data_IF_790873175091
#
_entry.id   IF_790873175091
#
_cell.length_a   1.000
_cell.length_b   1.000
_cell.length_c   1.000
_cell.angle_alpha   90.00
_cell.angle_beta   90.00
_cell.angle_gamma   90.00
#
_symmetry.space_group_name_H-M   'P 1'
#
loop_
_entity.id
_entity.type
_entity.pdbx_description
1 polymer ?
#
# COMPACT_ATOMS: atom_id res chain seq x y z
N UNK A 1 -7.78 16.43 -7.42
CA UNK A 1 -6.92 17.47 -7.65
C UNK A 1 -6.66 18.49 -8.21
N UNK A 2 -6.90 19.73 -7.72
CA UNK A 2 -6.69 20.68 -9.22
C UNK A 2 -5.10 21.06 -9.14
N UNK A 3 -4.53 21.54 -9.95
CA UNK A 3 -2.99 21.81 -9.99
C UNK A 3 -2.70 22.73 -8.74
N UNK A 4 -3.74 23.90 -8.08
CA UNK A 4 -3.05 24.66 -7.53
C UNK A 4 -2.58 24.04 -6.26
N UNK A 5 -2.83 22.80 -5.56
CA UNK A 5 -2.24 22.69 -4.39
C UNK A 5 -0.72 21.82 -4.19
N UNK A 6 -0.45 21.24 -5.16
CA UNK A 6 0.63 20.24 -5.18
C UNK A 6 1.91 20.70 -4.72
N UNK A 7 2.48 22.28 -4.82
CA UNK A 7 3.41 22.20 -3.85
C UNK A 7 2.92 22.49 -2.31
N UNK A 8 2.25 22.27 -2.00
CA UNK A 8 1.94 22.01 -0.67
C UNK A 8 2.16 20.73 0.10
N UNK A 9 2.02 20.13 -0.99
CA UNK A 9 2.10 18.50 -0.53
C UNK A 9 3.25 18.08 -0.16
N UNK A 10 4.03 17.58 1.48
CA UNK A 10 5.08 17.40 1.20
C UNK A 10 5.80 16.03 1.01
N UNK A 11 6.84 15.41 0.69
CA UNK A 11 7.38 13.84 0.26
C UNK A 11 6.89 13.10 1.51
N UNK A 12 6.70 12.14 1.43
CA UNK A 12 6.75 10.89 2.24
C UNK A 12 7.60 11.40 3.18
N UNK A 13 9.20 10.99 2.44
CA UNK A 13 10.44 10.79 3.59
C UNK A 13 10.41 12.29 3.97
N UNK A 14 10.07 13.43 4.27
CA UNK A 14 9.62 14.40 5.14
C UNK A 14 8.67 14.95 5.93
N UNK A 15 7.81 13.55 5.83
CA UNK A 15 6.57 13.34 6.93
C UNK A 15 7.13 12.42 7.55
N UNK A 16 7.91 11.52 7.17
CA UNK A 16 8.72 9.86 8.17
C UNK A 16 9.76 10.90 9.16
N UNK A 17 10.66 11.68 8.52
CA UNK A 17 11.53 12.55 9.17
C UNK A 17 10.50 13.36 10.34
N UNK A 18 9.68 13.69 9.58
CA UNK A 18 9.12 14.63 11.24
C UNK A 18 7.95 13.93 12.17
N UNK A 19 7.62 12.63 11.71
CA UNK A 19 7.26 11.50 12.73
C UNK A 19 8.16 10.93 14.12
N UNK A 20 9.80 10.79 12.70
CA UNK A 20 10.81 10.53 13.77
C UNK A 20 11.43 11.25 15.03
N UNK A 21 10.78 12.68 14.15
CA UNK A 21 11.49 13.74 15.40
C UNK A 21 9.58 13.86 16.59
N UNK A 22 9.32 13.44 16.38
CA UNK A 22 7.97 13.26 17.47
C UNK A 22 7.40 14.57 16.72
N UNK A 23 6.93 15.36 15.81
CA UNK A 23 6.16 15.99 15.34
C UNK A 23 5.08 15.52 14.39
N UNK A 24 3.81 16.53 14.43
CA UNK A 24 2.72 16.07 13.99
C UNK A 24 2.52 16.53 12.71
N UNK A 25 2.13 15.69 11.96
CA UNK A 25 1.84 15.62 10.33
C UNK A 25 0.27 15.42 10.27
N UNK A 26 0.05 15.77 8.71
CA UNK A 26 -1.84 15.81 8.21
C UNK A 26 -1.06 14.77 6.93
N UNK A 27 -1.93 13.82 7.14
CA UNK A 27 -2.39 12.68 6.05
C UNK A 27 -3.80 13.31 5.54
N UNK A 28 -3.64 13.20 4.21
CA UNK A 28 -5.15 13.35 3.43
C UNK A 28 -5.34 11.95 2.51
N UNK A 29 -6.89 11.84 2.47
CA UNK A 29 -7.47 10.59 1.97
C UNK A 29 -7.56 10.71 0.64
N UNK A 30 -7.81 10.05 -0.28
CA UNK A 30 -8.30 10.52 -2.08
C UNK A 30 -10.10 11.02 -1.61
N UNK A 31 -9.95 11.96 -2.78
CA UNK A 31 -11.37 12.42 -2.67
C UNK A 31 -12.55 11.75 -3.35
N UNK A 32 -12.78 10.48 -3.75
CA UNK A 32 -13.45 9.43 -3.74
C UNK A 32 -13.62 8.89 -2.61
N UNK A 33 -12.85 8.76 -1.54
CA UNK A 33 -12.90 8.00 -0.34
C UNK A 33 -13.48 8.95 0.97
N UNK A 34 -12.93 9.57 2.18
CA UNK A 34 -13.64 10.15 2.80
C UNK A 34 -13.39 12.05 2.34
N UNK A 35 -12.55 12.06 1.97
CA UNK A 35 -12.05 13.15 1.46
C UNK A 35 -11.49 14.41 2.49
N UNK A 36 -11.19 14.09 3.82
CA UNK A 36 -10.65 14.13 5.23
C UNK A 36 -9.22 14.30 5.49
N UNK A 37 -8.71 15.01 6.18
CA UNK A 37 -7.53 15.05 7.02
C UNK A 37 -7.12 14.80 8.12
N UNK A 38 -6.25 13.92 8.58
CA UNK A 38 -6.38 13.76 10.21
C UNK A 38 -4.90 14.57 10.31
N UNK A 39 -5.02 15.05 11.84
CA UNK A 39 -4.20 14.73 12.80
C UNK A 39 -3.03 13.26 12.42
N UNK A 40 -2.00 13.38 12.56
CA UNK A 40 -1.36 12.11 12.90
C UNK A 40 0.04 12.49 13.87
N UNK A 41 0.05 11.69 15.01
CA UNK A 41 1.74 11.58 16.05
C UNK A 41 1.41 10.39 16.01
N UNK A 42 2.80 9.66 15.74
CA UNK A 42 3.43 8.14 16.76
C UNK A 42 3.00 8.49 18.08
N UNK A 43 2.32 7.75 18.38
CA UNK A 43 1.83 7.12 19.92
C UNK A 43 2.77 6.91 20.92
N UNK A 44 4.03 7.20 20.53
CA UNK A 44 5.25 7.16 21.58
C UNK A 44 4.93 8.83 22.17
N UNK A 45 4.95 9.66 20.90
CA UNK A 45 4.93 11.52 21.06
C UNK A 45 3.99 11.53 21.68
N UNK A 46 2.88 11.15 22.26
CA UNK A 46 1.46 11.52 22.26
C UNK A 46 1.21 12.01 23.88
N UNK A 47 1.64 13.09 24.19
CA UNK A 47 2.03 14.13 25.25
C UNK A 47 0.63 14.95 25.32
N UNK A 48 0.23 15.04 26.84
CA UNK A 48 -0.64 15.85 26.76
C UNK A 48 -0.89 16.95 26.00
N UNK A 49 0.41 17.74 26.18
CA UNK A 49 -0.22 18.70 25.22
C UNK A 49 -0.56 18.74 23.65
N UNK A 50 0.32 17.04 22.83
CA UNK A 50 -0.30 17.35 21.77
C UNK A 50 -2.28 16.42 21.83
N UNK A 51 -1.95 15.92 22.60
CA UNK A 51 -3.42 15.61 22.43
C UNK A 51 -4.62 16.71 22.84
N UNK A 52 -4.05 17.77 23.57
CA UNK A 52 -4.66 18.80 23.64
C UNK A 52 -4.88 19.88 22.44
N UNK A 53 -3.92 19.71 21.45
CA UNK A 53 -4.16 20.42 20.42
C UNK A 53 -5.34 19.63 19.27
N UNK A 54 -4.83 17.90 19.54
CA UNK A 54 -5.94 17.79 19.17
C UNK A 54 -7.41 18.07 18.95
N UNK A 55 -7.55 17.89 20.44
CA UNK A 55 -8.93 18.49 21.05
C UNK A 55 -9.53 19.86 20.63
N UNK A 56 -8.34 20.68 20.57
CA UNK A 56 -8.65 21.72 20.56
C UNK A 56 -8.65 22.63 18.86
N UNK A 57 -7.62 21.70 18.14
CA UNK A 57 -7.49 22.32 16.69
C UNK A 57 -8.26 21.36 15.27
N UNK A 58 -8.59 20.17 15.89
CA UNK A 58 -8.29 19.09 15.33
C UNK A 58 -10.09 18.67 15.55
N UNK A 59 -10.34 19.08 16.83
CA UNK A 59 -12.15 18.51 17.28
C UNK A 59 -12.47 17.27 16.86
N UNK A 60 -11.82 16.23 15.82
CA UNK A 60 -12.18 15.12 15.55
C UNK A 60 -12.30 13.83 16.31
N UNK A 61 -12.57 12.76 16.71
CA UNK A 61 -12.33 11.92 17.65
C UNK A 61 -10.94 11.18 17.27
N UNK A 62 -10.15 11.57 18.84
CA UNK A 62 -8.97 11.01 19.33
C UNK A 62 -8.72 9.58 18.90
N UNK A 63 -8.10 8.48 18.56
CA UNK A 63 -8.33 7.36 18.13
C UNK A 63 -6.81 6.56 18.21
N UNK A 64 -6.47 6.40 18.78
CA UNK A 64 -5.38 5.15 18.84
C UNK A 64 -5.45 4.02 17.65
N UNK A 65 -4.31 4.34 16.53
CA UNK A 65 -3.87 3.28 15.92
C UNK A 65 -3.03 1.98 16.12
N UNK A 66 -3.26 1.02 15.82
CA UNK A 66 -2.27 0.15 16.23
C UNK A 66 -2.44 -1.22 15.61
N UNK A 67 -1.42 -2.21 15.72
CA UNK A 67 -1.74 -3.57 15.02
C UNK A 67 -2.34 -4.10 15.60
N UNK A 68 -2.63 -5.30 15.26
CA UNK A 68 -3.34 -6.45 15.39
C UNK A 68 -2.99 -7.36 16.42
N UNK A 69 -2.04 -7.55 16.18
CA UNK A 69 -0.80 -7.96 17.30
C UNK A 69 -1.04 -7.11 18.51
N UNK A 70 -0.45 -6.16 18.81
CA UNK A 70 -1.09 -5.33 19.93
C UNK A 70 -2.31 -5.15 20.75
N UNK A 71 -3.20 -5.43 19.45
CA UNK A 71 -4.35 -5.51 20.52
C UNK A 71 -5.00 -6.26 20.84
N UNK A 72 -4.03 -7.87 20.02
CA UNK A 72 -3.98 -8.94 20.92
C UNK A 72 -3.73 -9.41 22.12
N UNK A 73 -2.68 -9.09 22.21
CA UNK A 73 -1.99 -8.54 23.55
C UNK A 73 -2.59 -8.07 24.66
N UNK A 74 -3.43 -7.14 24.15
CA UNK A 74 -4.32 -6.00 25.27
C UNK A 74 -5.14 -6.63 25.66
N UNK A 75 -6.16 -7.99 24.69
CA UNK A 75 -7.45 -8.47 24.52
C UNK A 75 -8.75 -7.71 24.21
N UNK A 76 -8.25 -6.45 23.29
CA UNK A 76 -9.18 -6.22 22.54
C UNK A 76 -10.32 -6.34 21.57
N UNK A 77 -11.85 -6.57 22.55
CA UNK A 77 -12.57 -7.12 21.00
C UNK A 77 -13.32 -5.83 20.59
N UNK A 78 -13.18 -6.07 18.92
CA UNK A 78 -14.12 -5.51 18.44
C UNK A 78 -15.47 -4.89 18.88
N UNK A 79 -15.69 -3.67 18.95
CA UNK A 79 -16.73 -2.76 19.71
C UNK A 79 -17.98 -3.06 18.54
N UNK A 80 -18.09 -3.66 17.61
CA UNK A 80 -19.38 -4.67 16.81
C UNK A 80 -18.95 -5.45 16.47
N UNK A 81 -19.39 -6.94 16.24
CA UNK A 81 -19.81 -8.33 15.61
C UNK A 81 -20.25 -8.34 14.19
N UNK A 82 -20.95 -7.37 13.65
CA UNK A 82 -21.12 -7.11 12.53
C UNK A 82 -20.71 -6.05 12.08
N UNK A 83 -19.27 -5.29 11.32
CA UNK A 83 -19.43 -3.60 11.17
C UNK A 83 -20.04 -3.45 9.44
N UNK A 84 -21.40 -2.63 9.70
CA UNK A 84 -21.91 -2.29 8.66
C UNK A 84 -21.25 -0.94 8.29
N UNK A 85 -20.44 -0.34 8.35
CA UNK A 85 -20.18 0.98 8.26
C UNK A 85 -19.46 0.89 6.84
N UNK A 86 -19.59 1.90 5.63
CA UNK A 86 -19.02 1.47 4.65
C UNK A 86 -17.13 1.56 4.53
N UNK A 87 -16.58 2.06 5.11
CA UNK A 87 -15.36 2.18 5.03
C UNK A 87 -14.86 1.17 5.81
N UNK A 88 -15.65 0.51 6.73
CA UNK A 88 -15.37 -0.62 7.83
C UNK A 88 -14.19 -0.38 8.75
N UNK A 89 -14.22 0.84 9.22
CA UNK A 89 -13.17 1.25 10.27
C UNK A 89 -13.27 0.65 11.80
N UNK A 90 -12.04 0.34 11.78
CA UNK A 90 -12.21 -1.26 12.84
C UNK A 90 -11.75 -0.91 13.91
N UNK A 91 -12.86 0.01 14.63
CA UNK A 91 -13.24 0.68 16.37
C UNK A 91 -12.62 -1.27 17.10
N UNK A 92 -12.33 -1.01 18.43
CA UNK A 92 -12.31 -1.95 19.21
C UNK A 92 -12.97 -1.08 20.23
N UNK A 93 -13.41 -1.76 21.67
CA UNK A 93 -13.70 -1.46 22.42
C UNK A 93 -13.00 -0.06 22.67
N UNK A 94 -13.54 0.99 23.42
CA UNK A 94 -12.72 2.21 24.39
C UNK A 94 -11.71 1.80 25.64
N UNK A 95 -10.85 2.18 25.67
CA UNK A 95 -9.95 1.73 26.56
C UNK A 95 -9.73 3.28 27.69
N UNK A 96 -9.22 2.80 28.92
CA UNK A 96 -8.56 3.81 29.61
C UNK A 96 -7.83 3.11 30.07
N UNK A 97 -6.60 3.70 30.74
CA UNK A 97 -5.66 3.36 32.04
C UNK A 97 -5.91 3.02 33.24
N UNK A 98 -5.82 1.25 33.71
CA UNK A 98 -6.18 1.12 35.39
C UNK A 98 -5.71 2.12 36.11
N UNK A 99 -5.09 2.48 35.96
CA UNK A 99 -3.88 3.33 37.33
C UNK A 99 -3.56 5.02 36.71
N UNK A 100 -3.12 5.99 37.35
CA UNK A 100 -2.70 7.27 37.21
C UNK A 100 -3.71 7.79 36.23
N UNK A 101 -4.99 7.61 36.26
CA UNK A 101 -6.08 8.62 35.61
C UNK A 101 -7.23 8.83 36.75
N UNK A 102 -8.25 9.45 36.16
CA UNK A 102 -9.29 10.21 37.22
C UNK A 102 -10.40 9.84 36.22
N UNK A 103 -11.22 10.51 35.77
CA UNK A 103 -11.92 10.69 34.95
C UNK A 103 -11.85 9.93 33.37
N UNK A 104 -10.75 9.99 33.17
CA UNK A 104 -10.25 9.47 31.50
C UNK A 104 -10.00 10.99 30.68
N UNK A 105 -10.93 11.82 30.63
CA UNK A 105 -11.90 12.34 29.57
C UNK A 105 -10.17 13.70 29.25
N UNK A 106 -9.38 13.71 30.55
CA UNK A 106 -8.72 14.55 30.74
C UNK A 106 -7.18 14.84 29.17
N UNK A 107 -7.03 15.66 28.76
CA UNK A 107 -5.81 15.56 27.44
C UNK A 107 -4.73 14.59 29.05
N UNK A 108 -4.25 14.98 29.85
CA UNK A 108 -3.35 13.69 30.80
C UNK A 108 -3.80 12.30 30.51
N UNK A 109 -4.86 12.33 31.00
CA UNK A 109 -5.82 10.69 31.35
C UNK A 109 -5.68 10.24 30.29
N UNK A 110 -6.18 11.07 28.94
CA UNK A 110 -6.17 10.37 27.30
C UNK A 110 -4.57 9.61 27.14
N UNK A 111 -3.37 10.63 27.19
CA UNK A 111 -2.15 10.84 26.97
C UNK A 111 -1.61 9.71 27.60
N UNK A 112 -1.62 9.26 28.82
CA UNK A 112 -1.62 8.27 29.84
C UNK A 112 -2.11 7.15 29.37
N UNK A 113 -3.14 7.05 29.15
CA UNK A 113 -4.02 5.87 28.35
C UNK A 113 -3.65 5.43 27.59
N UNK A 114 -2.88 6.57 26.20
CA UNK A 114 -2.24 6.04 25.28
C UNK A 114 -0.85 5.17 25.57
N UNK A 115 -0.10 5.99 26.55
CA UNK A 115 1.05 5.20 26.97
C UNK A 115 1.05 4.48 27.48
N UNK A 116 0.26 3.67 28.19
CA UNK A 116 -0.25 2.53 28.87
C UNK A 116 -0.70 1.33 27.60
N UNK A 117 -1.77 1.68 26.77
CA UNK A 117 -1.44 1.20 25.83
C UNK A 117 -0.49 0.50 24.92
N UNK A 118 0.44 1.18 24.95
CA UNK A 118 1.41 1.06 23.61
C UNK A 118 2.52 0.53 24.41
N UNK A 119 2.79 0.43 26.07
CA UNK A 119 4.01 0.18 26.30
C UNK A 119 4.16 -1.37 26.44
N UNK A 120 5.53 -2.13 25.56
CA UNK A 120 5.39 -3.24 25.40
C UNK A 120 5.31 -4.62 26.16
N UNK A 121 6.03 -3.53 27.87
CA UNK A 121 5.59 -4.42 29.22
C UNK A 121 4.15 -4.29 29.44
N UNK A 122 3.41 -3.81 29.40
CA UNK A 122 2.10 -3.76 29.58
C UNK A 122 1.12 -4.74 29.39
N UNK A 123 0.15 -5.05 29.67
CA UNK A 123 -1.12 -6.32 29.10
C UNK A 123 -2.54 -5.87 29.63
N UNK A 124 -3.61 -6.39 29.28
CA UNK A 124 -4.65 -6.55 29.47
C UNK A 124 -4.67 -5.96 30.62
N UNK A 125 -4.37 -6.79 31.74
CA UNK A 125 -4.34 -5.95 33.58
C UNK A 125 -4.41 -4.62 33.61
N UNK A 126 -3.73 -4.23 32.67
CA UNK A 126 -2.88 -2.72 32.84
C UNK A 126 -4.04 -1.41 32.44
N UNK A 127 -5.01 -1.81 31.51
CA UNK A 127 -6.33 -1.09 30.99
C UNK A 127 -8.09 -1.88 31.53
N UNK A 128 -8.80 -1.18 31.31
CA UNK A 128 -9.70 -1.05 31.15
C UNK A 128 -10.45 -0.96 30.62
N UNK A 129 -12.18 -1.39 30.26
CA UNK A 129 -13.02 -1.09 29.36
C UNK A 129 -14.32 -0.78 29.90
N UNK A 130 -15.47 0.05 29.24
CA UNK A 130 -15.03 1.14 28.43
C UNK A 130 -14.10 1.99 29.07
N UNK A 131 -13.92 3.01 28.40
CA UNK A 131 -12.66 4.39 28.45
C UNK A 131 -13.22 5.21 27.33
N UNK A 132 -12.27 5.98 27.37
CA UNK A 132 -12.13 7.42 26.36
C UNK A 132 -10.87 7.73 25.51
N UNK A 133 -10.12 6.93 25.40
CA UNK A 133 -9.16 6.34 24.34
C UNK A 133 -10.27 5.62 23.18
N UNK A 134 -10.44 5.74 21.99
CA UNK A 134 -10.71 4.58 21.43
C UNK A 134 -9.80 3.98 20.07
N UNK A 135 -9.27 2.35 20.24
CA UNK A 135 -8.24 1.96 19.68
C UNK A 135 -8.71 1.39 18.34
N UNK A 136 -8.34 1.95 17.30
CA UNK A 136 -8.65 1.55 15.90
C UNK A 136 -7.08 0.43 15.45
N UNK A 137 -7.95 -0.87 14.81
CA UNK A 137 -6.79 -1.59 14.29
C UNK A 137 -6.73 -1.79 13.02
N UNK A 138 -5.40 -1.48 12.47
CA UNK A 138 -4.47 -1.45 11.20
C UNK A 138 -4.65 -3.01 10.85
N UNK A 139 -5.27 -3.45 9.69
CA UNK A 139 -4.93 -4.58 8.99
C UNK A 139 -3.72 -4.64 8.54
N UNK A 140 -3.36 -6.18 8.56
CA UNK A 140 -1.88 -6.49 8.39
C UNK A 140 -1.50 -6.07 6.96
N UNK A 141 -0.54 -5.88 6.51
CA UNK A 141 0.08 -4.83 5.18
C UNK A 141 -0.11 -3.69 5.29
N UNK A 142 -1.09 -2.88 5.92
CA UNK A 142 -1.04 -1.70 6.39
C UNK A 142 -1.89 -0.62 4.85
N UNK A 143 -1.27 0.69 4.92
CA UNK A 143 -1.96 1.44 3.50
C UNK A 143 -1.88 0.31 2.02
N UNK A 144 -1.21 -0.70 1.85
CA UNK A 144 -1.31 -1.72 0.52
C UNK A 144 -2.49 -2.47 0.59
N UNK A 145 -2.90 -2.82 1.97
CA UNK A 145 -3.91 -3.37 2.09
C UNK A 145 -5.54 -2.66 1.81
N UNK A 146 -5.44 -1.39 2.64
CA UNK A 146 -6.36 -0.51 3.04
C UNK A 146 -6.16 0.53 2.85
N UNK A 147 -6.02 1.23 2.57
CA UNK A 147 -5.63 2.61 2.19
C UNK A 147 -6.34 4.16 2.60
N UNK A 148 -6.46 3.71 4.44
CA UNK A 148 -6.88 4.65 5.64
C UNK A 148 -6.13 5.11 6.13
N UNK A 149 -6.28 6.30 7.67
CA UNK A 149 -5.65 7.15 7.94
C UNK A 149 -5.03 5.47 9.29
N UNK A 150 -5.99 4.84 9.77
CA UNK A 150 -5.74 4.07 10.70
C UNK A 150 -4.35 3.59 10.41
N UNK A 151 -4.54 2.60 8.98
CA UNK A 151 -3.22 1.81 8.46
C UNK A 151 -2.04 2.65 8.24
N UNK A 152 -2.11 3.78 7.78
CA UNK A 152 -1.32 5.38 7.51
C UNK A 152 -0.38 6.05 8.53
N UNK A 153 -1.22 5.60 10.09
CA UNK A 153 -0.38 6.12 10.83
C UNK A 153 -0.14 4.79 11.75
N UNK A 154 -0.01 3.94 11.91
CA UNK A 154 0.73 2.56 12.16
C UNK A 154 2.29 2.46 10.72
N UNK A 155 1.61 2.22 9.70
CA UNK A 155 2.63 2.65 8.72
C UNK A 155 4.08 3.64 8.73
N UNK A 156 3.45 4.75 8.93
CA UNK A 156 4.48 5.84 9.13
C UNK A 156 5.11 5.58 10.50
N UNK A 157 4.71 5.20 11.80
CA UNK A 157 5.50 5.07 13.04
C UNK A 157 6.53 3.89 12.86
N UNK A 158 6.21 3.07 11.68
CA UNK A 158 7.13 1.66 11.83
C UNK A 158 8.27 2.22 10.95
N UNK A 159 7.95 3.31 10.09
CA UNK A 159 9.35 3.76 8.54
C UNK A 159 9.54 4.83 9.42
N UNK A 160 9.54 5.29 10.59
CA UNK A 160 9.97 6.36 11.17
C UNK A 160 11.02 5.72 12.54
N UNK A 161 11.34 4.01 12.48
CA UNK A 161 11.36 3.23 13.74
C UNK A 161 11.41 3.24 14.92
N UNK A 162 10.00 3.50 15.33
CA UNK A 162 9.01 3.73 16.21
C UNK A 162 8.38 2.76 16.59
N UNK A 163 7.74 2.63 17.71
CA UNK A 163 6.35 1.43 17.91
C UNK A 163 5.51 1.59 16.93
N UNK A 164 5.01 0.44 16.26
CA UNK A 164 3.95 0.68 15.23
C UNK A 164 2.56 1.23 15.61
N UNK A 165 1.96 2.37 15.99
CA UNK A 165 1.15 2.87 16.38
C UNK A 165 1.10 4.79 16.65
N UNK A 166 0.01 4.80 15.80
CA UNK A 166 -0.27 6.51 15.85
C UNK A 166 -1.68 6.87 16.57
N UNK A 167 -1.62 8.24 16.95
CA UNK A 167 -2.71 8.64 17.40
C UNK A 167 -3.00 9.67 16.28
N UNK A 168 -4.35 9.44 15.99
CA UNK A 168 -5.07 9.99 15.00
C UNK A 168 -6.47 11.27 15.48
N UNK A 169 -6.63 12.08 14.86
CA UNK A 169 -7.87 13.42 14.93
C UNK A 169 -8.47 13.39 13.56
N UNK A 170 -9.32 13.56 13.28
CA UNK A 170 -10.00 14.35 12.10
C UNK A 170 -10.01 16.06 12.40
N UNK A 171 -9.56 16.32 11.38
CA UNK A 171 -9.52 18.26 11.39
C UNK A 171 -11.34 18.69 10.54
N UNK A 172 -11.70 19.61 11.47
CA UNK A 172 -13.31 20.13 11.78
C UNK A 172 -12.83 21.62 11.48
N UNK A 173 -13.26 22.42 10.53
CA UNK A 173 -13.20 23.62 10.31
C UNK A 173 -14.48 24.66 11.69
N UNK A 174 -14.37 25.27 12.07
CA UNK A 174 -14.83 26.05 13.12
C UNK A 174 -16.33 25.85 13.02
N UNK A 175 -16.96 26.28 12.15
CA UNK A 175 -18.48 25.70 12.39
C UNK A 175 -18.91 24.23 11.97
N UNK A 176 -17.93 23.17 12.35
CA UNK A 176 -17.95 21.83 12.73
C UNK A 176 -18.24 21.11 11.06
N UNK A 177 -17.96 21.55 10.10
CA UNK A 177 -17.79 21.15 8.78
C UNK A 177 -16.37 20.31 8.63
N UNK A 178 -16.01 19.37 8.14
CA UNK A 178 -14.77 18.27 7.66
C UNK A 178 -14.22 19.22 6.98
N UNK A 179 -12.90 19.54 7.37
CA UNK A 179 -12.04 20.40 6.61
C UNK A 179 -11.35 19.99 5.45
N UNK A 180 -11.32 20.47 4.04
CA UNK A 180 -11.30 20.05 2.83
C UNK A 180 -9.88 20.36 2.35
N UNK A 181 -8.76 19.80 1.43
CA UNK A 181 -7.51 20.64 0.96
C UNK A 181 -7.15 21.32 1.12
N UNK A 182 -7.97 22.63 0.68
CA UNK A 182 -7.74 23.76 0.59
C UNK A 182 -7.98 24.55 2.22
N UNK A 183 -8.46 23.93 3.02
CA UNK A 183 -8.53 24.30 4.01
C UNK A 183 -7.48 23.79 4.98
N UNK A 184 -7.42 22.14 4.85
CA UNK A 184 -6.17 21.78 5.70
C UNK A 184 -4.54 22.38 5.01
N UNK A 185 -4.23 22.93 3.88
CA UNK A 185 -3.23 23.73 3.84
C UNK A 185 -3.08 24.78 4.14
N UNK A 186 -3.83 25.64 4.62
CA UNK A 186 -3.81 27.08 5.18
C UNK A 186 -3.59 26.40 6.90
N UNK A 187 -4.59 25.03 7.42
CA UNK A 187 -4.30 25.27 8.44
C UNK A 187 -3.06 24.52 9.00
N UNK A 188 -2.49 23.44 7.89
CA UNK A 188 -0.90 23.12 8.14
C UNK A 188 0.19 24.67 8.10
N UNK A 189 0.03 25.16 7.58
CA UNK A 189 0.71 26.36 7.49
C UNK A 189 0.75 27.56 8.80
N UNK A 190 -0.76 27.59 9.23
CA UNK A 190 -1.25 28.37 10.68
C UNK A 190 -0.13 27.36 11.56
N UNK A 191 -0.17 26.10 11.81
CA UNK A 191 0.31 25.51 12.66
C UNK A 191 1.61 24.86 12.04
N UNK A 192 2.20 25.61 10.91
CA UNK A 192 3.49 24.90 10.55
C UNK A 192 4.11 23.11 10.94
N UNK A 193 2.54 22.62 10.08
CA UNK A 193 2.83 21.32 9.91
C UNK A 193 2.65 20.63 8.59
N UNK A 194 3.72 19.78 8.54
CA UNK A 194 3.35 19.34 7.02
C UNK A 194 2.44 18.29 6.54
N UNK A 195 1.63 18.26 5.69
CA UNK A 195 0.83 17.46 4.93
C UNK A 195 1.60 16.81 3.62
N UNK A 196 0.92 15.51 3.69
CA UNK A 196 1.12 14.87 2.83
C UNK A 196 -0.42 13.67 2.23
N UNK A 197 -0.09 12.93 1.55
CA UNK A 197 -1.22 12.19 0.86
C UNK A 197 -1.15 10.71 1.41
N UNK A 198 -1.96 9.91 1.98
CA UNK A 198 -2.16 8.17 1.50
C UNK A 198 -1.95 7.70 0.30
N UNK A 199 -2.07 8.31 -0.70
CA UNK A 199 -1.78 8.05 -2.23
C UNK A 199 -0.40 8.07 -2.59
N UNK A 200 0.31 9.39 -1.75
CA UNK A 200 1.54 8.96 -2.10
C UNK A 200 2.35 7.99 -1.26
N UNK A 201 1.96 8.02 -0.42
CA UNK A 201 2.44 6.66 0.77
C UNK A 201 2.50 5.72 0.45
N UNK A 202 1.21 5.05 -0.19
CA UNK A 202 0.82 3.86 -0.91
C UNK A 202 2.20 3.74 -2.61
N UNK A 203 2.41 5.00 -2.74
CA UNK A 203 2.95 4.51 -4.11
C UNK A 203 4.83 4.73 -3.46
N UNK A 204 4.70 5.45 -2.39
CA UNK A 204 6.58 5.09 -1.70
C UNK A 204 6.69 4.19 -1.00
N UNK A 205 5.41 3.68 -0.28
CA UNK A 205 5.65 1.68 0.34
C UNK A 205 6.26 0.70 -1.09
N UNK A 206 5.04 0.95 -1.79
CA UNK A 206 5.48 0.45 -2.81
C UNK A 206 6.95 -0.01 -4.14
N UNK A 207 7.98 1.09 -3.61
CA UNK A 207 8.99 1.73 -4.56
C UNK A 207 10.16 1.35 -2.88
N UNK A 208 9.48 0.94 -1.94
CA UNK A 208 10.75 0.70 -0.59
C UNK A 208 10.58 -0.23 0.05
N UNK A 209 8.90 -0.85 -0.21
CA UNK A 209 8.85 -2.18 0.76
C UNK A 209 8.97 -3.31 0.22
N UNK A 210 9.40 -4.15 0.51
CA UNK A 210 10.08 -5.46 0.02
C UNK A 210 9.00 -6.88 0.58
N UNK A 211 7.73 -6.75 -0.42
CA UNK A 211 6.68 -7.70 -0.27
C UNK A 211 6.50 -8.95 -0.75
N UNK A 212 7.57 -9.42 -1.94
CA UNK A 212 7.93 -10.34 -2.64
C UNK A 212 8.63 -11.20 -2.14
N UNK A 213 8.37 -12.75 -2.10
CA UNK A 213 8.98 -13.30 -1.61
C UNK A 213 9.79 -14.79 -2.62
N UNK A 214 10.70 -14.55 -2.93
CA UNK A 214 11.30 -15.94 -4.18
C UNK A 214 11.53 -17.19 -3.72
N UNK A 215 10.46 -17.94 -3.73
CA UNK A 215 9.93 -19.19 -3.50
C UNK A 215 10.62 -20.76 -3.86
N UNK A 216 10.59 -20.70 -5.19
CA UNK A 216 11.33 -21.50 -5.68
C UNK A 216 11.37 -21.17 -7.27
N UNK A 217 12.96 -22.13 -7.94
CA UNK A 217 13.32 -21.73 -9.12
C UNK A 217 13.51 -23.47 -9.44
N UNK A 218 13.21 -23.21 -10.83
CA UNK A 218 13.44 -24.67 -11.55
C UNK A 218 13.72 -24.76 -13.01
N UNK A 219 14.32 -25.56 -13.59
CA UNK A 219 14.32 -25.38 -15.36
C UNK A 219 13.18 -25.65 -15.43
N UNK A 220 13.20 -24.98 -16.88
CA UNK A 220 11.57 -25.14 -17.68
C UNK A 220 12.08 -26.05 -19.44
N UNK A 221 11.94 -26.91 -19.27
CA UNK A 221 11.55 -27.47 -20.75
C UNK A 221 10.35 -27.42 -21.64
N UNK A 222 10.65 -26.21 -22.68
CA UNK A 222 9.76 -25.59 -22.87
C UNK A 222 9.26 -26.17 -24.69
N UNK A 223 8.08 -26.30 -25.12
CA UNK A 223 8.02 -26.94 -26.31
C UNK A 223 8.46 -25.51 -27.66
N UNK A 224 8.62 -24.16 -26.83
CA UNK A 224 8.53 -23.05 -27.52
C UNK A 224 10.72 -22.24 -27.36
N UNK A 225 10.96 -23.16 -26.97
CA UNK A 225 12.55 -22.91 -26.79
C UNK A 225 13.42 -23.33 -25.49
N UNK A 226 14.61 -23.34 -25.54
CA UNK A 226 15.37 -23.64 -24.88
C UNK A 226 16.20 -22.68 -23.85
N UNK A 227 16.76 -23.62 -22.85
CA UNK A 227 17.37 -22.16 -21.79
C UNK A 227 16.35 -21.43 -20.92
N UNK A 228 15.50 -21.95 -20.69
CA UNK A 228 14.41 -21.35 -19.81
C UNK A 228 14.52 -21.80 -18.33
N UNK A 229 14.29 -21.02 -17.42
CA UNK A 229 13.92 -21.75 -15.93
C UNK A 229 12.98 -20.46 -15.25
N UNK A 230 12.13 -21.44 -14.58
CA UNK A 230 10.90 -20.69 -13.92
C UNK A 230 11.20 -20.13 -12.47
N UNK A 231 10.48 -19.09 -12.32
CA UNK A 231 11.21 -18.59 -10.58
C UNK A 231 9.50 -18.16 -9.81
N UNK A 232 9.12 -18.80 -8.98
CA UNK A 232 7.79 -18.93 -8.66
C UNK A 232 8.62 -17.60 -7.70
N UNK A 233 7.01 -16.07 -7.01
CA UNK A 233 7.49 -15.06 -6.53
C UNK A 233 6.13 -15.11 -5.64
N UNK A 234 6.06 -14.99 -4.27
CA UNK A 234 4.83 -15.33 -3.34
C UNK A 234 4.81 -13.86 -2.96
N UNK A 235 3.56 -12.48 -3.00
CA UNK A 235 3.11 -12.11 -2.10
C UNK A 235 2.46 -12.12 -0.91
N UNK A 236 3.51 -11.52 0.02
CA UNK A 236 3.40 -11.65 1.13
C UNK A 236 2.16 -11.07 2.09
N UNK A 237 1.72 -9.76 1.27
CA UNK A 237 0.26 -8.80 1.74
C UNK A 237 -0.67 -10.31 1.03
N UNK A 238 -0.86 -10.87 0.10
CA UNK A 238 -2.87 -11.65 -0.15
C UNK A 238 -1.98 -12.98 -0.83
N UNK A 239 -0.50 -13.29 -0.07
CA UNK A 239 -0.38 -15.06 -0.47
C UNK A 239 -0.41 -15.17 -1.89
N UNK A 240 -0.73 -13.89 -2.86
CA UNK A 240 -0.93 -14.90 -4.40
C UNK A 240 0.54 -14.91 -4.89
N UNK A 241 0.70 -15.80 -5.49
CA UNK A 241 1.64 -16.36 -6.35
C UNK A 241 1.86 -15.56 -7.57
N UNK A 242 2.86 -15.84 -8.12
CA UNK A 242 3.39 -15.33 -9.81
C UNK A 242 4.45 -16.17 -10.27
N UNK A 243 4.63 -15.83 -11.20
CA UNK A 243 5.58 -16.49 -11.94
C UNK A 243 6.64 -15.98 -13.27
N UNK A 244 7.61 -16.01 -13.14
CA UNK A 244 8.57 -15.39 -13.85
C UNK A 244 9.39 -16.56 -14.81
N UNK A 245 8.97 -16.50 -16.12
CA UNK A 245 9.83 -17.11 -16.61
C UNK A 245 11.13 -16.89 -17.32
N UNK A 246 12.20 -16.97 -17.27
CA UNK A 246 13.49 -15.81 -17.72
C UNK A 246 14.52 -16.77 -18.09
N UNK A 247 14.81 -16.13 -19.20
CA UNK A 247 16.37 -16.94 -19.85
C UNK A 247 17.53 -16.00 -19.98
N UNK A 248 18.28 -16.90 -20.31
CA UNK A 248 19.70 -16.13 -19.90
C UNK A 248 20.17 -15.68 -18.46
N UNK A 249 21.33 -15.12 -18.37
CA UNK A 249 21.64 -13.86 -17.02
C UNK A 249 21.09 -13.08 -17.53
N UNK A 250 20.49 -12.41 -16.24
CA UNK A 250 20.31 -11.17 -16.50
C UNK A 250 21.23 -9.94 -15.30
N UNK A 251 21.84 -9.63 -15.77
CA UNK A 251 22.53 -8.50 -15.30
C UNK A 251 21.83 -6.67 -15.18
N UNK A 252 22.57 -6.60 -13.73
CA UNK A 252 21.72 -5.12 -14.35
C UNK A 252 22.32 -3.83 -15.14
N UNK A 253 23.70 -4.25 -16.00
CA UNK A 253 24.06 -3.21 -16.62
C UNK A 253 23.77 -3.49 -18.04
N UNK A 254 23.04 -4.89 -18.52
CA UNK A 254 22.47 -5.44 -19.61
C UNK A 254 21.07 -5.21 -20.00
N UNK A 255 20.76 -5.16 -21.23
CA UNK A 255 19.49 -5.15 -21.36
C UNK A 255 18.85 -5.88 -21.65
N UNK A 256 17.59 -6.16 -20.77
CA UNK A 256 16.80 -7.32 -20.92
C UNK A 256 15.40 -7.56 -21.77
N UNK A 257 14.93 -8.17 -22.58
CA UNK A 257 13.66 -8.25 -23.14
C UNK A 257 12.93 -8.82 -22.04
N UNK A 258 11.75 -7.61 -21.85
CA UNK A 258 10.88 -7.74 -21.06
C UNK A 258 9.67 -7.86 -21.39
N UNK A 259 8.46 -8.61 -20.65
CA UNK A 259 7.13 -8.96 -21.43
C UNK A 259 6.48 -9.07 -19.73
N UNK A 260 5.78 -8.49 -19.67
CA UNK A 260 4.88 -8.41 -18.16
C UNK A 260 3.78 -8.64 -18.91
N UNK A 261 2.69 -9.72 -18.63
CA UNK A 261 1.87 -10.44 -19.08
C UNK A 261 0.51 -11.42 -17.71
N UNK A 262 -0.38 -10.40 -18.00
CA UNK A 262 -1.87 -10.64 -17.15
C UNK A 262 -2.32 -12.09 -17.47
N UNK A 263 -2.11 -12.63 -16.28
CA UNK A 263 -3.06 -14.57 -17.08
C UNK A 263 -4.33 -14.39 -17.50
N UNK A 264 -4.58 -15.08 -18.50
CA UNK A 264 -5.93 -15.09 -18.73
C UNK A 264 -6.19 -16.85 -19.17
N UNK A 265 -6.75 -17.48 -18.22
CA UNK A 265 -6.98 -19.41 -18.38
C UNK A 265 -7.96 -19.35 -20.20
N UNK A 266 -8.47 -18.47 -20.32
CA UNK A 266 -9.22 -18.39 -21.99
C UNK A 266 -8.55 -18.34 -23.26
N UNK A 267 -7.73 -17.37 -23.12
CA UNK A 267 -6.37 -17.08 -23.94
C UNK A 267 -5.53 -18.22 -24.37
N UNK A 268 -4.67 -17.85 -22.80
CA UNK A 268 -3.66 -18.79 -22.38
C UNK A 268 -3.80 -20.08 -22.68
N UNK A 269 -4.78 -20.74 -22.39
CA UNK A 269 -4.80 -22.06 -21.89
C UNK A 269 -5.92 -22.83 -22.66
N UNK A 270 -6.89 -22.02 -22.98
CA UNK A 270 -8.08 -22.89 -23.62
C UNK A 270 -7.86 -22.39 -25.48
N UNK A 271 -6.98 -21.51 -25.50
CA UNK A 271 -6.76 -21.00 -26.92
C UNK A 271 -8.15 -20.02 -27.62
N UNK A 272 -8.37 -19.44 -26.95
CA UNK A 272 -9.69 -18.67 -27.12
C UNK A 272 -9.26 -17.53 -28.53
N UNK A 273 -9.84 -17.28 -29.15
CA UNK A 273 -9.93 -16.92 -31.21
C UNK A 273 -9.59 -14.89 -30.08
N UNK A 274 -8.54 -14.61 -30.98
CA UNK A 274 -9.09 -13.09 -30.53
C UNK A 274 -7.53 -12.03 -30.21
N UNK A 275 -7.28 -10.90 -29.68
CA UNK A 275 -6.39 -10.39 -29.42
C UNK A 275 -4.96 -10.78 -28.91
N UNK A 276 -5.65 -11.68 -28.22
CA UNK A 276 -4.31 -12.36 -27.10
C UNK A 276 -4.07 -13.28 -27.40
N UNK A 277 -4.58 -14.15 -28.64
CA UNK A 277 -4.07 -15.22 -29.07
C UNK A 277 -2.80 -15.74 -29.53
N UNK A 278 -2.08 -16.57 -28.74
CA UNK A 278 -0.73 -17.14 -28.60
C UNK A 278 0.25 -16.41 -28.02
N UNK A 279 -0.26 -15.04 -27.69
CA UNK A 279 0.81 -13.94 -27.16
C UNK A 279 1.78 -14.64 -26.05
N UNK A 280 1.67 -15.87 -25.61
CA UNK A 280 2.73 -16.44 -24.52
C UNK A 280 3.42 -17.13 -24.74
N UNK A 281 3.43 -17.73 -26.13
CA UNK A 281 4.39 -18.49 -27.33
C UNK A 281 5.03 -18.07 -27.93
N UNK A 282 4.15 -16.65 -28.22
CA UNK A 282 5.55 -15.66 -29.57
C UNK A 282 6.05 -15.22 -28.94
N UNK A 283 6.28 -14.52 -27.34
CA UNK A 283 6.67 -14.24 -26.70
C UNK A 283 7.90 -14.54 -26.14
N UNK A 284 8.13 -16.52 -26.10
CA UNK A 284 8.72 -17.21 -25.48
C UNK A 284 9.60 -17.73 -26.50
N UNK A 285 9.00 -17.44 -27.77
CA UNK A 285 9.55 -17.66 -29.22
C UNK A 285 11.00 -16.83 -29.17
N UNK A 286 10.14 -15.39 -29.30
CA UNK A 286 11.05 -14.33 -29.42
C UNK A 286 12.32 -14.13 -28.26
N UNK A 287 11.58 -14.58 -27.33
CA UNK A 287 13.24 -14.66 -26.01
C UNK A 287 14.24 -15.46 -26.13
N UNK A 288 13.80 -16.82 -26.37
CA UNK A 288 14.50 -17.66 -26.63
C UNK A 288 15.60 -17.30 -28.01
N UNK A 289 15.19 -17.09 -28.69
CA UNK A 289 15.72 -16.66 -30.26
C UNK A 289 17.28 -15.42 -29.98
N UNK A 290 16.68 -14.46 -28.97
CA UNK A 290 16.92 -13.16 -28.76
C UNK A 290 18.81 -13.42 -28.21
N UNK A 291 19.70 -12.56 -28.39
CA UNK A 291 20.93 -12.33 -27.97
C UNK A 291 20.98 -11.69 -26.34
N UNK A 292 19.81 -11.23 -26.33
CA UNK A 292 19.81 -10.58 -24.65
C UNK A 292 19.26 -11.66 -24.03
N UNK A 293 19.19 -11.32 -22.49
CA UNK A 293 18.50 -11.96 -21.59
C UNK A 293 17.26 -11.27 -21.65
N UNK A 294 16.30 -12.66 -21.68
CA UNK A 294 14.92 -11.89 -21.66
C UNK A 294 14.03 -12.81 -20.38
N UNK A 295 12.87 -11.43 -19.85
CA UNK A 295 11.60 -12.23 -18.34
C UNK A 295 10.06 -11.99 -19.50
N UNK A 296 9.55 -13.33 -19.30
CA UNK A 296 7.97 -12.66 -18.94
C UNK A 296 7.60 -13.03 -17.55
N UNK A 297 7.01 -12.21 -16.93
CA UNK A 297 6.53 -12.17 -15.49
C UNK A 297 4.69 -12.33 -15.81
N UNK A 298 4.49 -13.08 -15.10
CA UNK A 298 3.08 -13.96 -15.39
C UNK A 298 2.44 -12.97 -14.03
N UNK A 299 1.84 -12.27 -14.23
CA UNK A 299 1.05 -11.27 -13.05
C UNK A 299 -0.29 -12.48 -13.09
N UNK A 300 -0.36 -13.43 -11.47
CA UNK A 300 -1.59 -13.71 -11.42
C UNK A 300 -2.24 -12.92 -11.00
N UNK A 301 -3.57 -12.66 -11.47
CA UNK A 301 -4.54 -11.61 -11.88
C UNK A 301 -5.98 -12.40 -10.70
N UNK A 302 -6.10 -13.54 -10.57
CA UNK A 302 -6.86 -14.27 -10.42
C UNK A 302 -7.49 -13.90 -8.63
N UNK A 303 -8.33 -12.87 -8.87
CA UNK A 303 -9.10 -12.02 -7.76
C UNK A 303 -10.14 -13.35 -7.90
N UNK A 304 -11.56 -13.35 -6.80
CA UNK A 304 -12.31 -13.31 -6.64
C UNK A 304 -13.34 -13.08 -7.80
N UNK A 305 -13.96 -14.16 -8.90
CA UNK A 305 -14.55 -13.59 -9.90
C UNK A 305 -14.30 -13.05 -11.08
N UNK A 306 -13.12 -13.26 -10.99
CA UNK A 306 -12.11 -12.85 -12.42
C UNK A 306 -12.06 -13.61 -13.29
N UNK A 307 -12.57 -14.88 -14.05
CA UNK A 307 -13.07 -15.78 -14.38
C UNK A 307 -14.60 -15.17 -14.82
N UNK A 308 -15.48 -15.25 -13.64
CA UNK A 308 -16.76 -15.02 -14.14
C UNK A 308 -16.80 -13.35 -14.40
N UNK A 309 -16.24 -12.81 -14.54
CA UNK A 309 -16.15 -11.17 -14.75
C UNK A 309 -15.94 -11.32 -15.98
N UNK A 310 -15.03 -12.13 -17.12
CA UNK A 310 -14.49 -12.43 -17.75
C UNK A 310 -15.33 -13.24 -18.75
N UNK A 311 -16.06 -14.00 -18.08
CA UNK A 311 -17.16 -14.32 -19.06
C UNK A 311 -18.46 -13.60 -18.99
N UNK A 312 -18.35 -12.60 -18.14
CA UNK A 312 -19.38 -11.19 -18.65
C UNK A 312 -20.42 -11.35 -17.13
N UNK A 313 -20.13 -12.11 -16.43
CA UNK A 313 -20.68 -11.27 -15.03
C UNK A 313 -20.68 -9.68 -14.53
N UNK A 314 -21.32 -9.38 -14.10
CA UNK A 314 -21.40 -7.83 -14.09
C UNK A 314 -21.59 -8.26 -12.97
N UNK A 315 -19.75 -7.16 -12.07
CA UNK A 315 -19.65 -7.26 -10.77
C UNK A 315 -20.51 -6.38 -9.70
N UNK A 316 -21.04 -6.61 -8.47
CA UNK A 316 -21.85 -5.34 -7.75
C UNK A 316 -20.36 -4.24 -7.22
N UNK A 317 -19.44 -5.48 -7.07
CA UNK A 317 -18.39 -4.08 -6.50
C UNK A 317 -17.45 -2.87 -7.49
N UNK A 318 -17.66 -1.92 -7.25
CA UNK A 318 -16.89 -0.87 -7.82
C UNK A 318 -15.35 -1.68 -8.27
N UNK A 319 -14.83 -1.65 -9.75
CA UNK A 319 -14.12 -1.79 -10.03
C UNK A 319 -12.80 -1.24 -9.12
N UNK A 320 -11.68 -1.70 -8.63
CA UNK A 320 -10.58 -0.71 -7.90
C UNK A 320 -9.92 -0.12 -9.29
N UNK A 321 -10.17 1.39 -9.61
CA UNK A 321 -9.33 2.18 -10.41
C UNK A 321 -7.59 2.20 -10.86
N UNK A 322 -7.12 1.40 -9.17
CA UNK A 322 -5.75 1.11 -8.85
C UNK A 322 -5.39 -0.25 -9.13
N UNK A 323 -6.30 -1.21 -9.38
CA UNK A 323 -5.87 -2.32 -9.75
C UNK A 323 -4.82 -2.50 -10.79
N UNK A 324 -4.77 -1.63 -12.07
CA UNK A 324 -3.72 -1.80 -12.99
C UNK A 324 -2.56 -1.52 -12.60
N UNK A 325 -2.45 -0.33 -11.90
CA UNK A 325 -1.36 0.10 -10.98
C UNK A 325 -0.60 -0.59 -10.53
N UNK A 326 -1.28 -1.55 -9.39
CA UNK A 326 -1.38 -2.85 -8.52
C UNK A 326 -0.04 -3.75 -9.25
N UNK A 327 -1.06 -4.20 -10.66
CA UNK A 327 -0.83 -5.64 -10.91
C UNK A 327 0.80 -4.97 -11.90
N UNK A 328 1.19 -3.80 -12.26
CA UNK A 328 2.40 -3.35 -13.22
C UNK A 328 3.50 -2.98 -11.74
N UNK A 329 3.18 -2.61 -10.03
CA UNK A 329 3.71 -2.77 -9.08
C UNK A 329 4.21 -3.86 -8.99
N UNK A 330 3.71 -5.47 -9.23
CA UNK A 330 3.72 -6.30 -9.05
C UNK A 330 5.14 -6.54 -9.86
N UNK A 331 4.45 -6.58 -10.96
CA UNK A 331 5.48 -6.67 -12.21
C UNK A 331 6.90 -6.19 -11.69
N UNK A 332 6.89 -4.88 -11.52
CA UNK A 332 8.19 -4.35 -11.51
C UNK A 332 9.14 -4.89 -10.33
N UNK A 333 8.38 -4.78 -9.24
CA UNK A 333 9.48 -5.56 -8.37
C UNK A 333 9.47 -7.38 -8.71
N UNK A 334 8.73 -7.98 -9.04
CA UNK A 334 9.96 -9.28 -9.66
C UNK A 334 10.92 -8.88 -10.72
N UNK A 335 10.56 -8.13 -11.67
CA UNK A 335 11.94 -7.33 -12.10
C UNK A 335 12.86 -6.84 -12.02
N UNK A 336 12.69 -6.11 -10.75
CA UNK A 336 13.57 -5.41 -9.78
C UNK A 336 14.84 -7.08 -9.07
N UNK A 337 13.89 -7.41 -8.80
CA UNK A 337 14.09 -8.55 -7.35
C UNK A 337 15.34 -9.30 -8.89
N UNK A 338 14.98 -9.72 -9.72
CA UNK A 338 15.41 -10.76 -11.13
C UNK A 338 16.72 -9.58 -11.57
N UNK A 339 17.08 -8.46 -11.15
CA UNK A 339 17.93 -7.81 -11.57
C UNK A 339 17.68 -6.65 -12.73
N UNK A 340 16.90 -7.04 -13.26
CA UNK A 340 16.35 -6.01 -14.22
C UNK A 340 16.60 -4.75 -13.69
N UNK A 341 17.47 -3.72 -14.49
CA UNK A 341 17.31 -2.56 -14.32
C UNK A 341 17.15 -1.67 -16.04
N UNK A 342 17.72 -1.98 -17.03
CA UNK A 342 17.31 -1.35 -18.52
C UNK A 342 16.67 -2.38 -19.36
N UNK A 343 15.73 -2.18 -20.30
CA UNK A 343 14.74 -3.26 -20.76
C UNK A 343 14.02 -2.62 -21.88
N UNK A 344 13.86 -3.91 -22.93
CA UNK A 344 13.62 -3.34 -24.32
C UNK A 344 11.77 -4.44 -23.88
N UNK A 345 10.79 -3.27 -23.79
CA UNK A 345 9.16 -4.11 -23.88
C UNK A 345 8.45 -4.79 -24.65
N UNK A 346 8.38 -6.06 -24.63
CA UNK A 346 7.85 -7.06 -25.48
C UNK A 346 5.63 -6.68 -25.57
N UNK A 347 5.27 -6.07 -26.26
CA UNK A 347 4.29 -5.62 -26.75
C UNK A 347 3.71 -5.66 -28.32
N UNK A 348 2.30 -6.10 -28.40
CA UNK A 348 1.82 -5.16 -29.46
C UNK A 348 1.74 -4.27 -30.05
N UNK A 349 1.56 -3.29 -28.47
CA UNK A 349 0.96 -2.05 -28.86
C UNK A 349 1.86 -0.88 -27.76
N UNK A 350 3.22 0.12 -28.77
CA UNK A 350 3.86 0.80 -27.90
C UNK A 350 3.11 1.26 -26.73
N UNK A 351 4.29 1.07 -25.92
CA UNK A 351 3.59 1.64 -24.68
C UNK A 351 4.14 3.57 -24.54
N UNK A 352 2.64 3.61 -24.27
CA UNK A 352 2.42 5.08 -24.19
C UNK A 352 3.50 5.47 -23.00
N UNK A 353 3.52 5.34 -21.82
CA UNK A 353 4.19 5.08 -20.67
C UNK A 353 4.07 4.03 -19.60
N UNK A 354 4.82 3.43 -19.05
CA UNK A 354 4.85 2.54 -18.25
C UNK A 354 4.74 3.89 -16.84
N UNK A 355 3.73 3.78 -16.05
CA UNK A 355 4.02 4.71 -15.15
C UNK A 355 4.13 3.77 -13.79
N UNK A 356 5.20 4.79 -13.51
CA UNK A 356 5.60 3.97 -11.92
C UNK A 356 7.14 3.12 -12.23
N UNK A 357 7.80 3.04 -13.50
CA UNK A 357 8.72 2.40 -13.17
C UNK A 357 9.85 2.93 -13.15
N UNK A 358 10.38 4.26 -12.90
CA UNK A 358 11.24 5.28 -12.43
C UNK A 358 11.44 5.36 -11.11
N UNK A 359 10.71 4.99 -10.38
CA UNK A 359 10.43 4.80 -8.74
C UNK A 359 11.28 3.21 -8.64
N UNK A 360 11.25 2.43 -9.62
CA UNK A 360 11.97 1.19 -9.07
C UNK A 360 13.27 1.14 -9.74
N UNK A 361 13.67 2.03 -10.36
CA UNK A 361 15.75 2.57 -10.75
C UNK A 361 15.24 1.46 -11.74
N UNK A 362 14.32 1.41 -12.69
CA UNK A 362 14.45 0.67 -14.14
C UNK A 362 13.83 1.49 -15.24
N UNK A 363 14.34 1.59 -16.58
CA UNK A 363 14.73 2.08 -17.30
C UNK A 363 14.04 1.71 -18.33
N UNK A 364 13.22 2.23 -19.32
CA UNK A 364 12.70 1.24 -21.08
C UNK A 364 13.41 2.12 -22.08
N UNK A 365 14.32 1.59 -22.70
CA UNK A 365 15.30 1.59 -23.45
C UNK A 365 14.80 1.30 -25.10
N UNK A 366 14.03 0.58 -25.25
CA UNK A 366 12.76 0.26 -26.87
C UNK A 366 11.78 0.00 -26.46
N UNK A 367 11.17 -0.85 -27.40
CA UNK A 367 10.03 -1.57 -27.81
C UNK A 367 10.41 -2.51 -28.89
N UNK A 368 9.83 -3.68 -28.63
CA UNK A 368 9.76 -4.50 -29.62
C UNK A 368 8.75 -5.03 -29.98
N UNK A 369 7.99 -5.30 -30.72
CA UNK A 369 6.45 -5.90 -31.28
C UNK A 369 6.47 -7.54 -31.35
N UNK A 370 5.59 -8.15 -31.15
CA UNK A 370 5.34 -9.66 -30.98
C UNK A 370 5.36 -10.66 -31.84
N UNK A 371 4.93 -9.37 -33.20
CA UNK A 371 4.87 -9.89 -34.90
C UNK A 371 6.29 -9.30 -35.54
N UNK A 372 6.82 -8.92 -34.74
CA UNK A 372 8.15 -8.26 -35.79
C UNK A 372 9.08 -9.97 -35.69
N UNK A 373 9.10 -10.65 -37.02
CA UNK A 373 9.81 -11.51 -37.07
C UNK A 373 11.15 -10.76 -37.22
N UNK A 374 12.12 -11.89 -36.12
CA UNK A 374 13.85 -11.35 -36.65
C UNK A 374 14.32 -11.87 -37.83
N UNK A 375 14.20 -11.55 -39.07
CA UNK A 375 15.15 -11.76 -39.97
C UNK A 375 16.58 -12.35 -40.20
#
# INVERSE_FOLDING_TARGET
MSDDFKHAISSIDEIIEDARNGRMFILVDAEDRENEGDLIIPATFATPEQVNFMARHGRGLICLAMTQERAHTLNLDMMTRNNRESMGTAFTVSIEAKEGVTTGISAHDRAKTIAVAIDPTRDCDDIVSPGHVFPLVAKDGGTLVRAGHTEAAVDISRMAGLYPSGVICEIMNEDGSMARLPDLVAFAQLHNLKIGTIADLIAWRRQNDRFLERRVEAPLESAYGDGFRTVCFRNVLDNSEHIAIVHGTITPDSTTLVRVHRTDVLADILGERGPRQGLVEKAMRIIARAEEPGVIVFVNTMQPNAIAERMGLKSSTPKDPTAPLREYGIGAQILRELGVRKMIFLSDTQPTRVAGLDGYGMTIEGWRRLNEETN
#
